data_IF_956298855851
#
_entry.id   IF_956298855851
#
_cell.length_a   1.000
_cell.length_b   1.000
_cell.length_c   1.000
_cell.angle_alpha   90.00
_cell.angle_beta   90.00
_cell.angle_gamma   90.00
#
_symmetry.space_group_name_H-M   'P 1'
#
loop_
_entity.id
_entity.type
_entity.pdbx_description
1 polymer ?
#
# COMPACT_ATOMS: atom_id res chain seq x y z
N UNK A 1 7.08 63.17 22.09
CA UNK A 1 6.85 64.09 23.24
C UNK A 1 5.91 63.67 23.15
N UNK A 2 4.56 63.23 24.68
CA UNK A 2 4.97 62.58 25.66
C UNK A 2 3.58 62.57 26.46
N UNK A 3 3.58 61.55 26.76
CA UNK A 3 2.42 60.68 27.88
C UNK A 3 1.10 61.38 27.29
N UNK A 4 0.31 59.84 27.74
CA UNK A 4 -0.74 59.89 27.77
C UNK A 4 -0.96 58.56 29.25
N UNK A 5 -1.59 58.96 29.83
CA UNK A 5 -1.69 58.48 31.61
C UNK A 5 -2.39 57.32 31.72
N UNK A 6 -2.54 56.70 32.68
CA UNK A 6 -3.00 55.28 33.38
C UNK A 6 -3.97 55.43 33.64
N UNK A 7 -4.87 54.66 33.57
CA UNK A 7 -6.14 54.57 34.61
C UNK A 7 -6.31 52.91 34.89
N UNK A 8 -6.34 52.64 36.20
CA UNK A 8 -6.29 50.83 36.81
C UNK A 8 -7.61 50.27 36.23
N UNK A 9 -7.62 49.18 35.96
CA UNK A 9 -8.55 48.03 36.26
C UNK A 9 -8.41 46.93 36.89
N UNK A 10 -8.87 46.66 38.17
CA UNK A 10 -8.34 45.39 38.77
C UNK A 10 -8.66 44.20 38.66
N UNK A 11 -7.47 43.17 38.72
CA UNK A 11 -7.82 41.75 38.55
C UNK A 11 -9.02 41.05 39.32
N UNK A 12 -9.36 40.11 39.55
CA UNK A 12 -9.04 38.92 39.88
C UNK A 12 -9.03 37.10 39.55
N UNK A 13 -7.69 37.03 39.94
CA UNK A 13 -7.30 35.58 39.89
C UNK A 13 -7.29 34.09 38.90
N UNK A 14 -6.60 34.52 38.62
CA UNK A 14 -6.32 33.37 37.84
C UNK A 14 -5.48 31.85 38.54
N UNK A 15 -6.49 30.63 39.13
CA UNK A 15 -6.13 29.65 39.38
C UNK A 15 -5.29 28.26 38.38
N UNK A 16 -3.96 28.23 38.45
CA UNK A 16 -3.19 27.66 37.39
C UNK A 16 -3.84 26.49 38.30
N UNK A 17 -4.26 25.58 37.44
CA UNK A 17 -4.29 23.99 37.58
C UNK A 17 -3.64 23.44 36.69
N UNK A 18 -2.46 22.89 37.18
CA UNK A 18 -1.81 21.70 36.50
C UNK A 18 -2.28 20.91 35.35
N UNK A 19 -1.57 21.30 34.55
CA UNK A 19 -1.60 20.57 33.07
C UNK A 19 -1.04 19.08 33.45
N UNK A 20 -2.23 18.12 33.33
CA UNK A 20 -2.23 16.64 33.70
C UNK A 20 -1.68 16.49 32.28
N UNK A 21 -0.44 15.68 32.37
CA UNK A 21 0.12 14.94 30.93
C UNK A 21 -1.24 14.29 30.26
N UNK A 22 -1.29 14.65 29.27
CA UNK A 22 -2.12 13.52 28.00
C UNK A 22 -1.14 12.03 27.71
N UNK A 23 -2.24 11.16 28.13
CA UNK A 23 -1.07 9.79 27.86
C UNK A 23 -0.32 9.59 26.53
N UNK A 24 0.23 8.90 26.31
CA UNK A 24 1.29 8.70 24.82
C UNK A 24 0.34 7.90 23.94
N UNK A 25 0.72 7.87 22.32
CA UNK A 25 0.02 7.45 21.38
C UNK A 25 0.45 5.78 21.67
N UNK A 26 1.37 5.53 22.32
CA UNK A 26 1.92 4.22 22.27
C UNK A 26 0.28 3.04 23.06
N UNK A 27 -0.86 3.97 23.42
CA UNK A 27 -2.00 2.96 24.21
C UNK A 27 -2.65 3.07 22.96
N UNK A 28 -3.32 4.07 22.20
CA UNK A 28 -3.72 3.76 20.98
C UNK A 28 -3.69 2.52 20.04
N UNK A 29 -2.33 2.43 20.29
CA UNK A 29 -1.89 1.02 19.35
C UNK A 29 -2.40 -0.96 19.96
N UNK A 30 -2.48 -0.42 21.21
CA UNK A 30 -3.38 -1.44 22.38
C UNK A 30 -4.60 -2.36 21.68
N UNK A 31 -5.70 -1.23 21.03
CA UNK A 31 -6.83 -1.60 20.57
C UNK A 31 -6.92 -2.56 19.74
N UNK A 32 -5.43 -2.89 18.87
CA UNK A 32 -5.43 -3.65 18.02
C UNK A 32 -4.53 -4.77 19.01
N UNK A 33 -5.54 -5.99 19.61
CA UNK A 33 -4.89 -7.03 19.55
C UNK A 33 -3.94 -7.82 18.60
N UNK A 34 -2.89 -6.99 17.95
CA UNK A 34 -2.06 -8.17 17.02
C UNK A 34 -1.59 -8.94 18.23
N UNK A 35 -1.95 -10.50 18.53
CA UNK A 35 -1.45 -11.63 19.25
C UNK A 35 -0.08 -11.38 18.47
N UNK A 36 0.65 -11.06 20.00
CA UNK A 36 2.04 -11.25 19.68
C UNK A 36 2.87 -12.64 19.61
N UNK A 37 2.30 -13.49 18.71
CA UNK A 37 2.60 -15.09 18.68
C UNK A 37 3.58 -15.14 17.38
N UNK A 38 4.72 -14.67 17.82
CA UNK A 38 5.90 -15.23 17.16
C UNK A 38 6.30 -16.73 17.06
N UNK A 39 5.27 -17.16 15.86
CA UNK A 39 5.35 -18.59 16.18
C UNK A 39 6.84 -18.38 15.08
N UNK A 40 7.94 -18.53 15.52
CA UNK A 40 9.92 -18.88 14.94
C UNK A 40 9.15 -20.79 14.69
N UNK A 41 8.80 -20.63 13.08
CA UNK A 41 8.75 -22.05 13.12
C UNK A 41 9.89 -22.43 12.80
N UNK A 42 10.56 -23.36 13.64
CA UNK A 42 11.99 -24.02 14.16
C UNK A 42 11.59 -25.00 12.96
N UNK A 43 12.33 -25.32 11.94
CA UNK A 43 12.46 -25.95 10.91
C UNK A 43 13.16 -27.52 11.23
N UNK A 44 12.71 -28.31 11.84
CA UNK A 44 13.45 -29.39 12.81
C UNK A 44 14.96 -30.03 12.09
N UNK A 45 15.72 -29.33 12.22
CA UNK A 45 17.08 -30.40 12.10
C UNK A 45 16.89 -31.49 12.12
N UNK A 46 16.54 -32.51 10.92
CA UNK A 46 16.53 -33.52 10.93
C UNK A 46 16.56 -33.68 8.70
N UNK A 47 17.23 -33.49 7.97
CA UNK A 47 17.13 -34.16 6.53
C UNK A 47 18.73 -33.95 6.65
N UNK A 48 19.45 -35.68 6.13
CA UNK A 48 20.32 -35.36 5.21
C UNK A 48 20.72 -34.54 4.30
N UNK A 49 21.34 -34.14 3.50
CA UNK A 49 21.85 -34.19 1.86
C UNK A 49 20.82 -34.83 1.34
N UNK A 50 20.11 -34.05 0.93
CA UNK A 50 19.71 -33.18 -0.88
C UNK A 50 18.84 -32.29 -1.05
N UNK A 51 19.20 -31.73 -1.95
CA UNK A 51 18.83 -30.22 -2.95
C UNK A 51 17.56 -30.17 -2.64
N UNK A 52 16.74 -29.96 -1.58
CA UNK A 52 15.68 -29.82 -1.19
C UNK A 52 15.30 -28.40 -2.09
N UNK A 53 14.52 -28.07 -2.72
CA UNK A 53 14.51 -26.44 -3.16
C UNK A 53 13.15 -26.39 -2.63
N UNK A 54 13.38 -25.38 -1.85
CA UNK A 54 12.29 -24.73 -1.02
C UNK A 54 10.90 -24.32 -1.94
N UNK A 55 9.86 -25.44 -1.56
CA UNK A 55 8.68 -25.20 -2.17
C UNK A 55 8.29 -23.98 -2.92
N UNK A 56 8.12 -22.64 -2.20
CA UNK A 56 8.11 -20.89 -2.87
C UNK A 56 8.88 -20.07 -1.97
N UNK A 57 9.34 -19.33 -2.55
CA UNK A 57 10.11 -18.14 -1.97
C UNK A 57 9.25 -17.22 -0.91
N UNK A 58 8.22 -17.35 -1.05
CA UNK A 58 6.76 -16.56 0.00
C UNK A 58 6.51 -17.89 1.15
N UNK A 59 6.35 -16.89 2.21
CA UNK A 59 5.34 -17.72 3.13
C UNK A 59 3.84 -17.88 2.44
N UNK A 60 3.30 -18.74 3.37
CA UNK A 60 2.00 -19.07 3.03
C UNK A 60 0.76 -18.09 3.10
N UNK A 61 -0.14 -17.48 2.97
CA UNK A 61 -1.09 -16.80 2.78
C UNK A 61 -2.04 -17.55 4.15
N UNK A 62 -2.02 -16.64 5.19
CA UNK A 62 -3.19 -17.37 6.35
C UNK A 62 -4.18 -16.36 6.53
N UNK A 63 -5.15 -16.56 6.81
CA UNK A 63 -6.40 -15.89 7.34
C UNK A 63 -6.83 -15.93 8.66
N UNK A 64 -7.58 -15.69 9.38
CA UNK A 64 -8.24 -15.43 10.73
C UNK A 64 -9.11 -17.23 10.46
N UNK A 65 -9.29 -18.01 11.30
CA UNK A 65 -10.84 -18.77 11.37
C UNK A 65 -11.83 -17.88 11.17
N UNK A 66 -11.98 -16.98 12.01
CA UNK A 66 -13.49 -16.41 12.48
C UNK A 66 -13.53 -15.22 11.32
N UNK A 67 -14.72 -15.17 10.84
CA UNK A 67 -15.21 -13.87 10.20
C UNK A 67 -15.31 -12.47 11.25
N UNK A 68 -15.11 -11.40 10.38
CA UNK A 68 -15.17 -10.11 11.20
C UNK A 68 -16.93 -9.74 11.39
N UNK A 69 -17.22 -9.31 12.42
CA UNK A 69 -18.71 -8.92 12.73
C UNK A 69 -19.31 -7.79 11.82
N UNK A 70 -20.08 -8.19 11.73
CA UNK A 70 -21.05 -7.29 10.47
C UNK A 70 -21.34 -6.35 11.46
N UNK A 71 -20.96 -4.42 10.98
CA UNK A 71 -21.75 -3.49 11.17
C UNK A 71 -23.01 -3.09 10.68
N UNK A 72 -23.96 -3.19 11.89
CA UNK A 72 -25.52 -3.25 11.13
C UNK A 72 -25.79 -1.43 11.63
N UNK A 73 -26.26 -0.56 10.51
CA UNK A 73 -26.59 0.49 10.31
C UNK A 73 -28.33 0.86 9.73
N UNK A 74 -28.82 1.05 10.89
CA UNK A 74 -30.53 1.00 10.64
C UNK A 74 -30.94 1.68 9.57
N UNK A 75 -30.25 2.96 9.09
CA UNK A 75 -30.32 4.59 8.35
C UNK A 75 -29.57 4.80 7.47
N UNK A 76 -30.11 4.52 6.32
CA UNK A 76 -29.30 5.20 4.95
C UNK A 76 -28.44 6.43 4.94
N UNK A 77 -28.79 7.33 5.52
CA UNK A 77 -28.26 8.61 5.89
C UNK A 77 -27.20 8.80 6.75
N UNK A 78 -27.14 7.69 8.01
CA UNK A 78 -25.99 7.40 8.94
C UNK A 78 -24.96 6.69 8.34
N UNK A 79 -24.91 6.00 7.38
CA UNK A 79 -24.06 5.38 6.81
C UNK A 79 -23.48 6.64 5.41
N UNK A 80 -24.41 7.21 4.79
CA UNK A 80 -23.87 8.14 4.10
C UNK A 80 -22.65 9.35 5.14
N UNK A 81 -23.21 9.81 6.19
CA UNK A 81 -22.52 10.80 7.43
C UNK A 81 -21.02 9.77 7.44
N UNK A 82 -21.25 8.52 7.81
CA UNK A 82 -19.90 7.54 7.92
C UNK A 82 -19.28 7.39 6.77
N UNK A 83 -19.42 7.36 5.61
CA UNK A 83 -18.54 7.21 4.40
C UNK A 83 -18.13 8.84 4.07
N UNK A 84 -18.73 9.74 4.10
CA UNK A 84 -17.93 10.89 4.47
C UNK A 84 -17.13 11.31 5.77
N UNK A 85 -17.07 10.68 6.54
CA UNK A 85 -15.61 10.76 7.62
C UNK A 85 -14.69 10.02 7.19
N UNK A 86 -15.01 8.76 6.78
CA UNK A 86 -13.94 7.99 5.94
C UNK A 86 -13.46 8.79 4.72
N UNK A 87 -14.17 8.87 3.85
CA UNK A 87 -13.40 9.75 2.76
C UNK A 87 -12.56 10.69 3.20
N UNK A 88 -13.02 12.03 4.07
CA UNK A 88 -12.55 13.18 4.05
C UNK A 88 -11.06 12.60 5.03
N UNK A 89 -10.83 11.33 6.18
CA UNK A 89 -9.44 11.22 6.51
C UNK A 89 -9.17 10.21 5.67
N UNK A 90 -9.40 9.69 4.55
CA UNK A 90 -8.73 8.91 3.83
C UNK A 90 -7.81 10.10 3.01
N UNK A 91 -8.72 11.53 2.17
CA UNK A 91 -8.62 12.51 1.31
C UNK A 91 -7.12 12.96 2.11
N UNK A 92 -6.85 13.27 3.20
CA UNK A 92 -5.96 13.89 4.11
C UNK A 92 -5.04 13.03 3.84
N UNK A 93 -5.33 11.78 4.56
CA UNK A 93 -4.08 10.64 5.09
C UNK A 93 -3.30 10.76 3.29
N UNK A 94 -4.51 10.73 2.14
CA UNK A 94 -3.57 10.65 0.47
C UNK A 94 -2.79 12.21 0.66
N UNK A 95 -3.01 13.11 1.04
CA UNK A 95 -2.19 13.94 0.81
C UNK A 95 -0.91 14.20 1.93
N UNK A 96 -1.29 13.46 3.08
CA UNK A 96 -0.13 13.48 4.11
C UNK A 96 0.92 12.60 3.80
N UNK A 97 1.10 11.81 3.26
CA UNK A 97 1.37 9.86 3.14
C UNK A 97 1.73 9.71 1.23
N UNK A 98 3.09 9.17 0.95
CA UNK A 98 3.54 9.51 -0.02
C UNK A 98 3.13 7.86 -0.42
N UNK A 99 3.18 6.91 -1.31
CA UNK A 99 3.20 5.64 -1.54
C UNK A 99 4.93 5.53 -1.82
N UNK A 100 5.01 4.69 -1.28
CA UNK A 100 6.70 4.63 -1.30
C UNK A 100 7.36 2.72 -1.08
N UNK A 101 7.66 2.45 -2.35
CA UNK A 101 8.11 0.97 -2.23
C UNK A 101 9.81 1.23 -2.75
N UNK A 102 10.03 2.24 -2.76
CA UNK A 102 11.68 2.60 -3.04
C UNK A 102 12.52 2.98 -1.74
N UNK A 103 12.24 3.23 -0.60
CA UNK A 103 13.04 3.20 0.86
C UNK A 103 12.78 1.18 1.82
N UNK A 104 11.75 0.86 1.15
CA UNK A 104 11.38 -0.72 1.71
C UNK A 104 12.73 -1.57 0.93
N UNK A 105 13.02 -0.84 -0.23
CA UNK A 105 14.16 -1.27 -1.33
C UNK A 105 15.26 -1.37 -0.64
N UNK A 106 15.24 0.36 -0.97
CA UNK A 106 16.68 0.51 0.32
C UNK A 106 17.12 -0.07 1.84
N UNK A 107 16.00 -0.21 2.67
CA UNK A 107 16.28 -0.98 3.70
C UNK A 107 16.70 -2.34 3.41
N UNK A 108 15.78 -2.98 2.45
CA UNK A 108 15.95 -4.53 2.13
C UNK A 108 17.47 -5.06 1.66
N UNK A 109 17.81 -3.83 0.72
CA UNK A 109 18.95 -4.16 0.64
C UNK A 109 20.28 -3.86 1.13
N UNK A 110 20.29 -3.07 2.09
CA UNK A 110 21.26 -2.47 3.23
C UNK A 110 21.00 -3.77 4.31
N UNK A 111 19.79 -3.98 4.75
CA UNK A 111 19.94 -5.22 5.82
C UNK A 111 20.40 -6.39 4.93
N UNK A 112 20.37 -6.46 3.65
CA UNK A 112 21.28 -7.83 3.00
C UNK A 112 22.50 -7.45 3.22
N UNK A 113 22.88 -6.65 2.71
CA UNK A 113 24.67 -6.30 2.53
C UNK A 113 25.05 -5.75 4.20
N UNK A 114 24.49 -5.62 4.96
CA UNK A 114 25.13 -6.02 6.59
C UNK A 114 24.70 -7.06 7.46
N UNK A 115 24.09 -7.92 6.60
CA UNK A 115 23.89 -9.92 7.49
C UNK A 115 25.17 -10.48 6.53
N UNK A 116 25.71 -12.09 7.26
CA UNK A 116 26.54 -12.60 6.65
C UNK A 116 26.03 -13.06 5.41
N UNK A 117 24.60 -13.07 5.10
CA UNK A 117 24.08 -14.04 3.52
C UNK A 117 24.67 -13.45 2.81
N UNK A 118 24.96 -14.73 1.89
CA UNK A 118 25.19 -14.31 0.76
C UNK A 118 24.51 -14.73 -0.56
N UNK A 119 23.13 -15.76 -0.22
CA UNK A 119 22.25 -15.61 -1.08
C UNK A 119 20.88 -14.66 -0.60
N UNK A 120 20.53 -13.85 -1.18
CA UNK A 120 19.26 -13.57 -1.08
C UNK A 120 18.23 -14.36 -0.91
N UNK A 121 18.09 -14.85 -1.59
CA UNK A 121 17.32 -15.77 -1.39
C UNK A 121 16.65 -16.51 -0.34
N UNK A 122 17.73 -16.91 0.93
CA UNK A 122 17.42 -17.28 1.79
C UNK A 122 17.31 -16.10 2.95
N UNK A 123 18.31 -15.31 2.83
CA UNK A 123 17.95 -13.69 3.39
C UNK A 123 16.18 -13.31 3.57
N UNK A 124 15.84 -13.27 2.05
CA UNK A 124 14.80 -12.90 2.10
C UNK A 124 13.79 -13.74 2.42
N UNK A 125 13.95 -15.00 2.94
CA UNK A 125 13.06 -16.06 3.51
C UNK A 125 12.77 -15.59 5.23
N UNK A 126 13.79 -15.08 5.49
CA UNK A 126 14.07 -15.12 7.32
C UNK A 126 13.70 -13.53 7.57
N UNK A 127 13.79 -12.67 6.25
CA UNK A 127 13.64 -11.08 6.44
C UNK A 127 12.42 -10.93 7.38
N UNK A 128 12.67 -9.67 8.15
CA UNK A 128 11.53 -9.20 8.51
C UNK A 128 10.99 -8.11 7.95
N UNK A 129 9.66 -7.66 7.28
CA UNK A 129 10.03 -6.85 6.33
C UNK A 129 9.30 -5.78 7.51
N UNK A 130 9.82 -4.33 7.56
CA UNK A 130 9.50 -3.26 8.57
C UNK A 130 7.93 -2.91 8.18
N UNK A 131 7.08 -2.54 8.77
CA UNK A 131 5.91 -1.64 8.90
C UNK A 131 6.09 -1.02 9.58
N UNK A 132 6.17 0.38 9.41
CA UNK A 132 6.17 1.89 9.94
C UNK A 132 5.51 2.94 9.23
N UNK A 133 5.55 4.31 9.32
CA UNK A 133 4.44 5.37 8.71
C UNK A 133 5.85 6.30 7.96
N UNK A 134 6.97 4.93 7.10
CA UNK A 134 7.95 6.35 7.10
C UNK A 134 7.90 5.29 5.40
N UNK A 135 7.55 4.28 5.29
CA UNK A 135 7.56 3.53 4.16
C UNK A 135 6.17 2.86 3.72
N UNK A 136 5.17 3.55 3.47
CA UNK A 136 3.50 3.41 3.00
C UNK A 136 3.58 2.63 1.33
N UNK A 137 3.33 1.15 1.87
CA UNK A 137 2.80 0.48 0.67
C UNK A 137 1.46 0.21 0.89
N UNK A 138 0.72 -0.61 0.06
CA UNK A 138 -0.50 -0.82 0.51
C UNK A 138 -1.18 -1.09 1.78
N UNK A 139 -0.42 -2.32 2.29
CA UNK A 139 -0.36 -2.80 3.72
C UNK A 139 -0.12 -1.50 4.56
N UNK A 140 0.76 -1.13 4.81
CA UNK A 140 0.82 -0.13 6.00
C UNK A 140 0.21 1.11 5.73
N UNK A 141 -0.38 1.52 4.63
CA UNK A 141 -1.70 2.57 4.08
C UNK A 141 -3.00 2.33 4.53
N UNK A 142 -2.79 1.36 4.60
CA UNK A 142 -4.56 0.36 5.22
C UNK A 142 -4.56 0.87 6.18
N UNK A 143 -3.44 0.10 7.32
CA UNK A 143 -3.31 -0.14 8.58
C UNK A 143 -3.21 1.50 9.06
N UNK A 144 -2.91 2.63 8.30
CA UNK A 144 -3.27 3.64 8.97
C UNK A 144 -4.16 4.45 8.72
N UNK A 145 -4.79 4.81 7.75
CA UNK A 145 -6.50 4.86 7.46
C UNK A 145 -7.64 4.24 8.91
N UNK A 146 -7.12 2.71 8.96
CA UNK A 146 -8.10 2.22 9.94
C UNK A 146 -7.51 2.64 11.41
N UNK A 147 -6.03 3.24 11.51
CA UNK A 147 -5.87 3.26 12.78
C UNK A 147 -6.17 5.23 13.06
N UNK A 148 -6.10 6.12 11.87
CA UNK A 148 -7.18 7.28 12.02
C UNK A 148 -8.36 7.54 11.92
N UNK A 149 -8.70 6.45 11.23
CA UNK A 149 -10.86 6.19 11.86
C UNK A 149 -10.99 5.61 13.59
N UNK A 150 -9.95 5.01 13.93
CA UNK A 150 -10.05 4.44 15.02
C UNK A 150 -9.90 5.29 16.12
N UNK A 151 -8.72 6.82 15.89
CA UNK A 151 -9.36 7.73 16.65
C UNK A 151 -10.10 8.46 16.72
N UNK A 152 -11.19 8.80 15.90
CA UNK A 152 -11.95 9.33 15.56
C UNK A 152 -13.68 8.73 15.80
N UNK A 153 -13.34 7.49 15.80
CA UNK A 153 -15.15 6.47 15.94
C UNK A 153 -14.05 4.91 16.42
N UNK A 154 -13.72 5.10 17.38
CA UNK A 154 -12.87 3.32 18.54
C UNK A 154 -13.91 2.62 18.22
N UNK A 155 -15.29 2.81 17.91
CA UNK A 155 -16.24 1.69 18.02
C UNK A 155 -16.41 1.03 16.73
N UNK A 156 -15.99 1.72 15.63
CA UNK A 156 -16.04 0.99 14.40
C UNK A 156 -15.18 0.41 13.87
N UNK A 157 -14.07 0.99 14.74
CA UNK A 157 -12.00 0.31 14.57
C UNK A 157 -12.42 -1.44 13.96
N UNK A 158 -13.31 -2.12 15.06
CA UNK A 158 -13.13 -3.87 15.57
C UNK A 158 -13.77 -4.29 14.19
N UNK A 159 -14.65 -3.63 13.39
CA UNK A 159 -15.25 -4.43 11.79
C UNK A 159 -14.20 -3.93 10.92
N UNK A 160 -13.36 -3.36 11.01
CA UNK A 160 -12.33 -3.11 9.72
C UNK A 160 -11.63 -4.47 9.88
N UNK A 161 -11.30 -4.71 8.88
CA UNK A 161 -10.09 -5.68 8.48
C UNK A 161 -9.37 -5.95 7.40
N UNK A 162 -7.63 -6.27 7.11
CA UNK A 162 -7.24 -5.93 5.81
C UNK A 162 -7.94 -7.45 5.18
N UNK A 163 -7.92 -7.33 3.80
CA UNK A 163 -8.32 -8.52 2.76
C UNK A 163 -7.04 -8.71 1.71
N UNK A 164 -7.10 -10.20 1.51
CA UNK A 164 -5.75 -10.44 0.52
C UNK A 164 -6.51 -10.19 -1.11
N UNK A 165 -5.48 -9.45 -2.01
CA UNK A 165 -6.11 -9.12 -3.48
C UNK A 165 -5.08 -9.87 -4.14
N UNK A 166 -5.55 -10.83 -5.28
CA UNK A 166 -4.93 -11.28 -6.36
C UNK A 166 -5.26 -10.71 -7.76
N UNK A 167 -4.28 -9.75 -8.60
CA UNK A 167 -4.39 -8.95 -10.12
C UNK A 167 -4.46 -9.59 -11.06
N UNK A 168 -4.97 -9.57 -11.59
CA UNK A 168 -5.04 -9.47 -12.93
C UNK A 168 -5.14 -11.61 -13.57
N UNK A 169 -6.21 -11.57 -12.71
CA UNK A 169 -6.50 -12.72 -12.87
C UNK A 169 -7.38 -13.32 -14.04
N UNK A 170 -6.47 -14.15 -14.68
CA UNK A 170 -7.24 -14.45 -16.34
C UNK A 170 -8.51 -15.70 -15.89
N UNK A 171 -8.49 -16.51 -15.19
CA UNK A 171 -9.57 -17.81 -15.01
C UNK A 171 -9.95 -17.65 -14.01
N UNK A 172 -10.92 -15.87 -13.73
CA UNK A 172 -11.74 -16.55 -12.11
C UNK A 172 -12.73 -17.27 -12.01
N UNK A 173 -12.84 -18.29 -12.90
CA UNK A 173 -13.94 -19.18 -12.73
C UNK A 173 -13.36 -20.40 -12.06
N UNK A 174 -11.78 -21.12 -12.50
CA UNK A 174 -11.37 -22.12 -12.15
C UNK A 174 -10.63 -21.65 -10.91
N UNK A 175 -9.75 -20.67 -10.88
CA UNK A 175 -9.53 -19.55 -9.77
C UNK A 175 -10.70 -19.87 -7.90
N UNK A 176 -11.93 -19.40 -8.15
CA UNK A 176 -13.17 -19.87 -7.08
C UNK A 176 -13.40 -21.06 -6.88
N UNK A 177 -13.37 -21.44 -7.38
CA UNK A 177 -13.37 -23.38 -7.83
C UNK A 177 -12.30 -23.54 -6.78
N UNK A 178 -11.44 -23.62 -7.25
CA UNK A 178 -10.28 -24.23 -6.58
C UNK A 178 -9.85 -23.86 -5.50
N UNK A 179 -10.33 -22.94 -4.82
CA UNK A 179 -10.62 -22.48 -3.54
C UNK A 179 -11.80 -22.29 -2.81
N UNK A 180 -12.77 -23.16 -3.41
CA UNK A 180 -13.97 -23.60 -2.71
C UNK A 180 -13.82 -25.15 -2.66
N UNK A 181 -13.16 -26.09 -3.53
CA UNK A 181 -12.91 -27.30 -3.60
C UNK A 181 -11.79 -27.48 -2.58
N UNK A 182 -10.80 -27.16 -2.19
CA UNK A 182 -9.78 -27.22 -1.68
C UNK A 182 -9.57 -26.38 0.28
N UNK A 183 -10.58 -25.28 -0.07
CA UNK A 183 -10.23 -24.33 0.83
C UNK A 183 -9.34 -23.42 0.54
N UNK A 184 -9.38 -21.93 0.70
CA UNK A 184 -8.27 -20.85 0.53
C UNK A 184 -7.31 -21.54 1.08
N UNK A 185 -6.61 -21.93 2.57
CA UNK A 185 -5.62 -22.47 2.96
C UNK A 185 -4.91 -22.97 1.87
N UNK A 186 -6.03 -24.10 1.49
CA UNK A 186 -5.30 -24.93 0.61
C UNK A 186 -4.62 -24.91 -0.74
N UNK A 187 -5.73 -24.08 -1.30
CA UNK A 187 -5.13 -23.63 -2.98
C UNK A 187 -4.04 -21.99 -2.79
N UNK A 188 -3.32 -22.30 -1.31
CA UNK A 188 -2.93 -20.43 -1.44
C UNK A 188 -1.32 -21.51 -1.53
N UNK A 189 -0.90 -22.49 -1.90
CA UNK A 189 0.58 -22.73 -2.54
C UNK A 189 0.72 -22.25 -4.04
N UNK A 190 -0.39 -22.43 -5.13
CA UNK A 190 -0.29 -21.96 -6.20
C UNK A 190 -0.84 -20.78 -6.25
N UNK A 191 -1.49 -20.14 -5.18
CA UNK A 191 -1.48 -18.30 -5.07
C UNK A 191 -1.01 -17.65 -4.48
N UNK A 192 -0.73 -16.21 -5.61
CA UNK A 192 0.25 -15.34 -5.04
C UNK A 192 -0.79 -14.60 -4.25
N UNK A 193 -0.47 -13.22 -3.60
CA UNK A 193 -1.21 -12.35 -2.75
C UNK A 193 -0.85 -10.89 -3.08
N UNK A 194 -0.53 -10.26 -4.39
CA UNK A 194 0.15 -8.97 -4.68
C UNK A 194 -0.33 -7.87 -3.58
N UNK A 195 -1.41 -8.05 -3.39
CA UNK A 195 -1.91 -6.48 -2.96
C UNK A 195 -2.57 -6.55 -1.66
N UNK A 196 -3.19 -5.58 -1.25
CA UNK A 196 -4.14 -6.17 0.25
C UNK A 196 -4.43 -4.35 0.94
N UNK A 197 -5.69 -4.58 1.36
CA UNK A 197 -6.91 -3.55 0.99
C UNK A 197 -8.05 -3.77 2.09
N UNK A 198 -8.33 -2.31 2.96
CA UNK A 198 -9.32 -2.77 3.64
C UNK A 198 -10.47 -2.70 3.84
N UNK A 199 -11.23 -3.66 4.03
CA UNK A 199 -12.43 -4.22 4.47
C UNK A 199 -13.62 -4.10 5.77
N UNK A 200 -14.93 -3.70 5.18
CA UNK A 200 -15.81 -3.55 6.31
C UNK A 200 -17.09 -4.41 6.09
N UNK A 201 -17.66 -5.35 6.82
CA UNK A 201 -18.84 -6.35 5.85
C UNK A 201 -19.65 -5.16 7.29
N UNK A 202 -20.88 -4.78 6.02
CA UNK A 202 -22.14 -3.48 6.49
C UNK A 202 -23.42 -4.20 6.43
N UNK A 203 -24.21 -3.58 6.81
CA UNK A 203 -26.20 -4.40 6.62
C UNK A 203 -26.49 -2.56 6.89
N UNK A 204 -27.10 -2.40 5.44
CA UNK A 204 -28.10 -1.22 5.45
C UNK A 204 -29.08 -1.40 5.30
N UNK A 205 -30.09 -0.85 6.84
CA UNK A 205 -31.53 -1.07 6.41
C UNK A 205 -32.17 -2.27 6.06
N UNK A 206 -30.71 -3.57 7.02
CA UNK A 206 -31.29 -4.52 6.81
C UNK A 206 -31.11 -5.62 5.46
N UNK A 207 -30.32 -4.41 4.55
CA UNK A 207 -29.53 -5.22 2.94
C UNK A 207 -27.92 -5.11 3.34
N UNK A 208 -27.36 -6.98 2.78
CA UNK A 208 -25.67 -6.37 3.25
C UNK A 208 -25.19 -6.25 2.26
N UNK A 209 -23.71 -5.70 2.49
CA UNK A 209 -22.77 -5.14 1.74
C UNK A 209 -21.38 -5.57 2.42
N UNK A 210 -20.66 -4.98 1.58
CA UNK A 210 -19.16 -4.60 2.07
C UNK A 210 -18.65 -3.44 1.74
N UNK A 211 -17.86 -2.51 2.52
CA UNK A 211 -17.31 -1.52 2.25
C UNK A 211 -15.95 -1.95 1.86
N UNK A 212 -15.52 -1.00 1.56
CA UNK A 212 -13.74 -1.11 0.43
C UNK A 212 -12.93 0.03 0.68
N UNK A 213 -11.77 0.05 1.53
CA UNK A 213 -10.93 1.22 1.57
C UNK A 213 -9.63 0.91 0.81
N UNK A 214 -9.17 1.28 -0.66
CA UNK A 214 -7.75 1.09 -0.89
C UNK A 214 -7.04 2.20 -1.62
N UNK A 215 -6.62 2.50 -0.08
CA UNK A 215 -5.42 3.45 -0.31
C UNK A 215 -4.07 3.17 -1.22
N UNK A 216 -3.45 1.71 -1.28
CA UNK A 216 -2.91 0.91 -2.09
C UNK A 216 -2.45 1.56 -3.70
N UNK A 217 -3.79 1.19 -4.37
CA UNK A 217 -4.26 1.76 -5.39
C UNK A 217 -4.64 3.28 -5.72
N UNK A 218 -4.21 3.68 -4.25
CA UNK A 218 -5.12 5.56 -4.79
C UNK A 218 -6.53 5.57 -4.56
N UNK A 219 -7.34 4.81 -4.19
CA UNK A 219 -8.50 5.70 -4.22
C UNK A 219 -9.00 6.16 -2.80
N UNK A 220 -9.19 7.26 -3.34
CA UNK A 220 -9.46 8.25 -2.39
C UNK A 220 -10.97 8.52 -1.76
N UNK A 221 -11.51 7.68 -1.39
CA UNK A 221 -12.71 7.17 -1.92
C UNK A 221 -13.12 5.59 -0.68
N UNK A 222 -14.24 5.64 0.15
CA UNK A 222 -14.86 4.59 0.71
C UNK A 222 -15.93 3.91 -0.59
N UNK A 223 -15.09 2.93 -1.24
CA UNK A 223 -16.26 1.97 -2.27
C UNK A 223 -17.15 0.85 -1.30
N UNK A 224 -18.61 1.50 -1.83
CA UNK A 224 -19.94 0.75 -1.04
C UNK A 224 -20.24 -0.77 -1.90
N UNK A 225 -19.86 -1.82 -1.64
CA UNK A 225 -20.48 -2.61 -2.73
C UNK A 225 -21.84 -3.56 -2.02
N UNK A 226 -22.73 -3.41 -2.53
CA UNK A 226 -24.06 -4.18 -2.08
C UNK A 226 -24.46 -5.27 -2.63
N UNK A 227 -24.89 -5.86 -1.80
CA UNK A 227 -25.38 -7.40 -2.87
C UNK A 227 -26.55 -7.17 -3.98
N UNK A 228 -27.69 -6.44 -2.83
CA UNK A 228 -28.73 -5.86 -4.36
C UNK A 228 -28.20 -5.28 -5.50
N UNK A 229 -27.05 -4.44 -5.38
CA UNK A 229 -26.52 -3.73 -6.57
C UNK A 229 -26.81 -2.26 -6.63
N UNK A 230 -28.08 -2.22 -5.63
CA UNK A 230 -29.09 -0.67 -5.72
C UNK A 230 -27.82 0.40 -4.52
N UNK A 231 -28.18 1.59 -4.70
CA UNK A 231 -28.05 2.35 -3.84
C UNK A 231 -28.28 2.14 -2.41
N UNK A 232 -26.32 1.88 -1.61
CA UNK A 232 -25.86 3.05 -1.91
C UNK A 232 -24.10 2.43 -3.01
N UNK A 233 -24.82 1.32 -3.41
CA UNK A 233 -23.80 0.69 -4.41
C UNK A 233 -22.84 1.57 -5.17
N UNK A 234 -21.45 1.59 -5.56
CA UNK A 234 -20.94 2.60 -6.19
C UNK A 234 -20.26 1.71 -6.94
N UNK A 235 -21.16 2.27 -8.56
CA UNK A 235 -20.13 1.35 -9.15
C UNK A 235 -19.28 1.75 -10.11
N UNK A 236 -18.89 1.72 -11.44
CA UNK A 236 -18.13 2.19 -12.01
C UNK A 236 -17.84 3.95 -12.02
N UNK A 237 -16.41 4.40 -11.27
CA UNK A 237 -15.89 5.50 -11.40
C UNK A 237 -14.59 5.48 -11.58
N UNK A 238 -14.19 6.71 -12.07
CA UNK A 238 -12.83 7.23 -12.29
C UNK A 238 -11.63 7.15 -11.62
N UNK A 239 -10.74 6.35 -11.54
CA UNK A 239 -9.77 6.53 -10.75
C UNK A 239 -8.79 7.23 -10.94
N UNK A 240 -8.08 7.48 -12.45
CA UNK A 240 -7.85 8.08 -13.35
C UNK A 240 -8.14 8.78 -14.20
N UNK A 241 -7.74 10.19 -15.16
CA UNK A 241 -8.36 10.48 -15.86
C UNK A 241 -7.22 11.78 -16.64
N UNK A 242 -5.90 10.71 -17.28
CA UNK A 242 -4.75 11.53 -17.82
C UNK A 242 -4.91 11.75 -19.23
N UNK A 243 -4.03 12.46 -19.76
CA UNK A 243 -3.99 12.59 -21.29
C UNK A 243 -3.90 11.83 -22.15
N UNK A 244 -4.13 10.99 -22.99
CA UNK A 244 -4.58 9.46 -23.87
C UNK A 244 -4.71 8.38 -22.99
N UNK A 245 -4.96 8.68 -21.46
CA UNK A 245 -5.29 7.52 -20.52
C UNK A 245 -6.27 7.91 -19.34
N UNK A 246 -7.45 7.12 -19.43
CA UNK A 246 -8.69 6.81 -18.32
C UNK A 246 -8.51 5.26 -17.92
N UNK A 247 -8.57 5.36 -16.64
CA UNK A 247 -8.43 4.20 -15.82
C UNK A 247 -10.03 4.23 -14.89
N UNK A 248 -10.92 3.71 -14.86
CA UNK A 248 -11.53 3.36 -13.93
C UNK A 248 -12.26 2.01 -13.44
N UNK A 249 -12.70 2.08 -12.08
CA UNK A 249 -12.68 0.34 -11.43
C UNK A 249 -14.43 0.16 -10.84
N UNK A 250 -14.72 -0.58 -10.89
CA UNK A 250 -16.08 -1.42 -10.28
C UNK A 250 -15.88 -2.37 -9.34
N UNK A 251 -16.58 -2.48 -8.16
CA UNK A 251 -16.19 -3.69 -7.57
C UNK A 251 -17.64 -4.35 -6.84
N UNK A 252 -17.79 -5.35 -7.54
CA UNK A 252 -19.22 -6.23 -7.42
C UNK A 252 -18.70 -7.43 -6.70
N UNK A 253 -19.49 -8.02 -6.18
CA UNK A 253 -19.77 -9.11 -5.36
C UNK A 253 -19.35 -10.13 -6.45
N UNK A 254 -18.44 -11.52 -6.22
CA UNK A 254 -18.41 -12.64 -7.25
C UNK A 254 -19.96 -13.74 -7.81
N UNK A 255 -20.07 -13.32 -8.76
CA UNK A 255 -21.06 -13.98 -9.27
C UNK A 255 -21.42 -15.79 -8.61
N UNK A 256 -20.16 -16.18 -8.01
CA UNK A 256 -19.52 -17.66 -7.99
C UNK A 256 -19.93 -17.86 -6.53
N UNK A 257 -19.09 -16.62 -5.78
CA UNK A 257 -19.45 -17.07 -4.54
C UNK A 257 -19.10 -15.44 -3.82
N UNK A 258 -19.38 -15.72 -2.43
CA UNK A 258 -20.11 -14.54 -2.03
C UNK A 258 -18.90 -14.22 -0.81
N UNK A 259 -17.58 -14.94 -1.01
CA UNK A 259 -16.75 -14.62 -0.33
C UNK A 259 -15.69 -13.83 -1.20
N UNK A 260 -15.80 -13.67 -2.45
CA UNK A 260 -15.27 -12.54 -2.95
C UNK A 260 -15.74 -11.46 -3.59
N UNK A 261 -15.31 -10.41 -3.51
CA UNK A 261 -14.98 -9.46 -4.68
C UNK A 261 -14.26 -9.63 -6.03
N UNK A 262 -15.51 -8.96 -6.67
CA UNK A 262 -14.44 -9.29 -8.20
C UNK A 262 -14.32 -7.46 -8.30
N UNK A 263 -13.08 -7.17 -8.61
CA UNK A 263 -12.48 -5.65 -8.91
C UNK A 263 -12.29 -5.89 -10.57
N UNK A 264 -12.93 -4.78 -11.03
CA UNK A 264 -12.65 -4.82 -12.48
C UNK A 264 -12.26 -3.28 -13.10
N UNK A 265 -11.31 -3.67 -13.84
CA UNK A 265 -10.14 -2.32 -14.05
C UNK A 265 -10.38 -2.08 -15.72
N UNK A 266 -10.93 -0.87 -15.98
CA UNK A 266 -11.11 -0.80 -17.58
C UNK A 266 -10.20 0.68 -17.51
N UNK A 267 -9.44 -0.03 -19.02
CA UNK A 267 -8.27 0.61 -18.89
C UNK A 267 -8.43 1.66 -20.74
N UNK A 268 -9.03 2.67 -20.94
CA UNK A 268 -9.26 3.38 -21.84
C UNK A 268 -8.45 3.94 -22.35
N UNK A 269 -7.36 3.65 -23.44
CA UNK A 269 -6.55 4.09 -24.08
C UNK A 269 -6.47 4.51 -25.58
N UNK A 270 -6.45 5.90 -26.00
CA UNK A 270 -6.63 6.02 -27.45
C UNK A 270 -8.28 5.92 -27.98
N UNK A 271 -9.24 5.54 -27.45
CA UNK A 271 -10.27 4.66 -27.57
C UNK A 271 -10.21 3.03 -27.27
N UNK A 272 -9.19 2.72 -27.34
CA UNK A 272 -9.31 1.16 -27.31
C UNK A 272 -9.32 1.33 -25.59
N UNK A 273 -10.30 -0.01 -25.32
CA UNK A 273 -10.22 -0.86 -24.25
C UNK A 273 -9.99 -1.29 -23.63
N UNK A 274 -9.19 -1.70 -22.44
CA UNK A 274 -8.15 -3.16 -22.15
C UNK A 274 -9.33 -3.00 -20.64
N UNK A 275 -9.79 -4.33 -20.68
CA UNK A 275 -10.55 -4.94 -18.68
C UNK A 275 -9.23 -5.94 -18.41
N UNK A 276 -9.25 -5.66 -17.40
CA UNK A 276 -8.64 -6.74 -15.91
C UNK A 276 -9.40 -6.98 -15.05
N UNK A 277 -9.43 -8.19 -14.50
CA UNK A 277 -9.85 -8.27 -13.39
C UNK A 277 -9.24 -9.00 -12.50
N UNK A 278 -9.75 -8.33 -10.55
CA UNK A 278 -9.06 -8.88 -9.61
C UNK A 278 -9.93 -9.38 -8.58
N UNK A 279 -9.36 -10.59 -7.66
CA UNK A 279 -10.11 -11.14 -6.52
C UNK A 279 -9.43 -11.02 -5.47
N UNK A 280 -10.71 -10.53 -4.66
CA UNK A 280 -10.83 -9.49 -3.70
C UNK A 280 -11.01 -10.92 -2.41
N UNK A 281 -9.96 -11.64 -1.70
CA UNK A 281 -11.14 -12.49 -1.09
C UNK A 281 -11.52 -11.87 0.66
N UNK A 282 -12.55 -11.58 1.06
CA UNK A 282 -13.56 -10.86 1.75
C UNK A 282 -14.02 -11.56 2.78
N UNK A 283 -13.84 -13.17 2.95
CA UNK A 283 -14.96 -13.78 3.78
C UNK A 283 -13.83 -13.80 5.72
N UNK A 284 -12.74 -13.49 5.56
CA UNK A 284 -12.25 -13.53 6.55
C UNK A 284 -10.56 -12.87 6.77
N UNK A 285 -10.43 -11.82 7.87
CA UNK A 285 -9.40 -11.42 8.30
C UNK A 285 -7.90 -11.85 7.41
N UNK A 286 -7.53 -11.28 6.59
CA UNK A 286 -5.96 -11.89 5.74
C UNK A 286 -4.72 -11.34 6.97
N UNK A 287 -4.19 -12.22 7.93
CA UNK A 287 -3.23 -12.28 8.87
C UNK A 287 -1.56 -11.82 8.30
N UNK A 288 -1.64 -12.35 7.43
CA UNK A 288 -0.12 -12.22 6.58
C UNK A 288 0.15 -11.73 5.97
N UNK A 289 -0.43 -10.15 5.61
CA UNK A 289 -0.43 -9.44 4.51
C UNK A 289 1.14 -8.61 4.85
N UNK A 290 1.46 -8.48 5.48
CA UNK A 290 2.90 -7.88 6.09
C UNK A 290 4.27 -9.17 4.78
N UNK A 291 4.04 -10.65 5.93
CA UNK A 291 4.71 -11.66 5.55
C UNK A 291 4.79 -11.70 3.85
N UNK A 292 3.47 -11.39 3.61
CA UNK A 292 3.42 -12.42 2.01
C UNK A 292 3.75 -10.89 1.24
N UNK A 293 2.63 -10.24 1.16
CA UNK A 293 1.88 -9.03 0.34
C UNK A 293 3.26 -8.02 0.42
N UNK A 294 3.63 -7.55 1.75
CA UNK A 294 4.57 -6.39 1.58
C UNK A 294 6.17 -7.47 1.25
N UNK A 295 6.46 -8.52 1.70
CA UNK A 295 7.54 -9.69 0.81
C UNK A 295 7.55 -9.40 -0.26
N UNK A 296 6.60 -9.63 -0.92
CA UNK A 296 6.58 -9.69 -2.38
C UNK A 296 7.38 -8.83 -3.12
N UNK A 297 6.69 -7.36 -2.94
CA UNK A 297 6.89 -5.96 -2.81
C UNK A 297 8.21 -5.79 -3.05
N UNK A 298 9.27 -6.16 -1.93
CA UNK A 298 10.56 -6.11 -1.81
C UNK A 298 11.81 -6.60 -3.14
N UNK A 299 11.05 -7.55 -4.15
CA UNK A 299 11.55 -8.39 -5.00
C UNK A 299 11.09 -7.91 -6.50
N UNK A 300 9.60 -7.54 -6.13
CA UNK A 300 8.92 -7.00 -7.71
C UNK A 300 10.15 -6.06 -8.67
N UNK A 301 9.76 -6.01 -9.62
CA UNK A 301 10.65 -5.53 -10.71
C UNK A 301 10.53 -4.01 -10.72
N UNK A 302 9.56 -3.37 -10.47
CA UNK A 302 9.05 -1.89 -10.17
C UNK A 302 9.32 -1.25 -8.61
N UNK A 303 9.71 -0.10 -8.77
CA UNK A 303 9.37 0.51 -7.48
C UNK A 303 9.30 2.30 -7.60
N UNK A 304 8.54 2.76 -7.17
CA UNK A 304 7.96 3.80 -6.71
C UNK A 304 7.93 4.92 -5.92
N UNK A 305 8.35 5.85 -5.82
CA UNK A 305 7.54 7.14 -4.59
C UNK A 305 6.78 8.07 -5.08
N UNK A 306 5.30 8.30 -4.85
CA UNK A 306 4.59 8.89 -5.50
C UNK A 306 3.67 9.55 -4.47
N UNK A 307 3.62 11.44 -4.91
CA UNK A 307 2.89 12.15 -4.39
C UNK A 307 1.45 12.12 -4.77
N UNK A 308 0.49 12.04 -4.05
CA UNK A 308 -1.19 12.12 -4.55
C UNK A 308 -1.55 13.27 -3.80
N UNK A 309 -2.82 13.72 -4.56
CA UNK A 309 -3.52 14.87 -4.43
C UNK A 309 -4.83 14.40 -3.24
N UNK A 310 -5.97 14.88 -2.62
CA UNK A 310 -6.78 14.74 -2.22
C UNK A 310 -7.82 13.65 -2.58
N UNK A 311 -7.29 13.65 -4.53
CA UNK A 311 -8.47 12.92 -4.92
C UNK A 311 -7.82 11.50 -5.67
N UNK A 312 -6.50 11.15 -4.96
CA UNK A 312 -5.72 10.47 -5.30
C UNK A 312 -4.80 10.54 -6.89
N UNK A 313 -4.96 11.55 -7.28
CA UNK A 313 -4.40 11.74 -8.36
C UNK A 313 -2.73 11.64 -8.08
N UNK A 314 -2.30 10.94 -8.36
CA UNK A 314 -0.46 11.12 -8.53
C UNK A 314 0.08 12.13 -9.50
N UNK A 315 0.60 13.29 -8.95
CA UNK A 315 0.96 14.38 -9.41
C UNK A 315 2.23 14.39 -9.27
N UNK A 316 3.24 13.74 -8.35
CA UNK A 316 5.08 13.96 -8.03
C UNK A 316 5.86 12.49 -7.76
N UNK A 317 6.69 12.09 -8.23
CA UNK A 317 7.60 11.42 -7.88
C UNK A 317 8.33 10.70 -8.90
N UNK A 318 8.72 9.96 -7.82
CA UNK A 318 10.06 9.08 -8.99
C UNK A 318 9.40 7.50 -8.82
N UNK A 319 9.58 7.02 -10.50
CA UNK A 319 9.55 5.78 -10.03
C UNK A 319 10.69 5.07 -11.29
N UNK A 320 10.62 3.95 -11.45
CA UNK A 320 11.91 2.63 -12.19
C UNK A 320 11.54 1.32 -11.99
N UNK A 321 12.03 0.79 -13.23
CA UNK A 321 12.06 -0.79 -13.20
C UNK A 321 13.75 -1.04 -12.68
N UNK A 322 13.34 -1.90 -12.61
CA UNK A 322 14.77 -2.91 -11.88
C UNK A 322 15.14 -4.11 -13.06
N UNK A 323 16.54 -3.72 -14.16
CA UNK A 323 16.58 -4.42 -14.80
C UNK A 323 17.83 -5.22 -14.54
N UNK A 324 18.38 -6.32 -15.01
CA UNK A 324 19.18 -7.16 -15.34
C UNK A 324 20.58 -6.68 -15.92
N UNK A 325 20.76 -5.03 -16.57
CA UNK A 325 21.27 -4.63 -17.32
C UNK A 325 21.48 -3.18 -17.06
N UNK A 326 22.30 -2.79 -15.88
CA UNK A 326 22.25 -1.59 -15.52
C UNK A 326 22.54 -0.18 -16.20
N UNK A 327 23.24 -0.43 -17.48
CA UNK A 327 23.50 0.78 -18.43
C UNK A 327 21.86 1.21 -18.91
N UNK A 328 20.91 0.18 -18.68
CA UNK A 328 19.26 0.02 -19.27
C UNK A 328 18.72 0.94 -18.18
N UNK A 329 18.85 1.11 -16.85
CA UNK A 329 18.34 1.25 -15.82
C UNK A 329 18.75 2.95 -16.03
N UNK A 330 17.33 3.29 -16.07
CA UNK A 330 16.53 4.92 -16.08
C UNK A 330 15.44 5.00 -14.91
N UNK A 331 16.22 6.43 -14.13
CA UNK A 331 14.71 6.60 -13.40
C UNK A 331 13.86 7.75 -13.76
N UNK A 332 12.71 7.66 -13.62
CA UNK A 332 11.68 8.56 -14.21
C UNK A 332 11.14 9.64 -12.73
N UNK A 333 11.50 10.66 -13.34
CA UNK A 333 11.55 11.90 -12.57
C UNK A 333 10.40 12.66 -13.10
N UNK A 334 9.47 13.24 -12.09
CA UNK A 334 8.02 13.69 -12.52
C UNK A 334 7.29 14.59 -11.35
N UNK A 335 6.61 15.97 -11.78
CA UNK A 335 5.79 16.78 -10.96
C UNK A 335 5.19 17.46 -11.91
N UNK A 336 4.23 18.33 -10.56
CA UNK A 336 3.55 19.22 -11.10
C UNK A 336 3.89 20.45 -11.96
N UNK A 337 4.02 20.75 -12.88
CA UNK A 337 4.37 22.44 -13.35
C UNK A 337 3.81 23.38 -12.67
N UNK A 338 2.50 23.42 -11.95
CA UNK A 338 1.62 24.28 -11.29
C UNK A 338 1.08 25.12 -12.86
N UNK A 339 1.20 24.74 -14.01
CA UNK A 339 0.52 25.37 -15.14
C UNK A 339 -0.60 24.20 -15.50
N UNK A 340 -1.57 24.67 -15.62
CA UNK A 340 -2.31 23.52 -16.07
C UNK A 340 -3.04 22.24 -15.65
N UNK A 341 -1.94 21.73 -14.46
CA UNK A 341 -1.92 20.58 -13.52
C UNK A 341 -1.08 19.86 -14.46
N UNK A 342 -0.05 20.16 -15.34
CA UNK A 342 0.44 19.47 -16.05
C UNK A 342 2.03 19.16 -15.45
N UNK A 343 1.55 17.53 -15.73
CA UNK A 343 2.65 16.87 -14.89
C UNK A 343 3.94 16.90 -16.41
N UNK A 344 5.34 17.39 -15.95
CA UNK A 344 6.69 16.99 -16.23
C UNK A 344 6.90 15.76 -16.04
N UNK A 345 7.76 14.79 -17.14
CA UNK A 345 8.05 13.92 -16.84
C UNK A 345 9.16 13.65 -17.61
N UNK A 346 10.55 13.49 -17.01
CA UNK A 346 12.02 13.14 -17.29
C UNK A 346 12.73 11.92 -17.05
N UNK A 347 13.51 11.40 -17.98
CA UNK A 347 14.33 10.27 -17.62
C UNK A 347 15.19 10.24 -17.50
N UNK A 348 16.31 10.13 -16.49
CA UNK A 348 17.58 10.36 -16.18
C UNK A 348 18.30 8.80 -15.95
N UNK A 349 19.39 9.14 -16.59
CA UNK A 349 20.43 7.48 -16.44
C UNK A 349 20.89 7.40 -14.30
N UNK A 350 20.64 6.61 -13.84
CA UNK A 350 21.24 6.15 -12.63
C UNK A 350 22.93 6.67 -12.64
N UNK A 351 23.06 6.47 -13.54
CA UNK A 351 25.15 6.98 -13.37
C UNK A 351 25.01 8.30 -13.21
N UNK A 352 24.07 8.92 -13.13
CA UNK A 352 24.12 10.79 -13.07
C UNK A 352 24.44 11.08 -11.60
N UNK A 353 23.82 9.94 -10.92
CA UNK A 353 23.53 10.02 -9.51
C UNK A 353 25.20 9.39 -8.74
N UNK A 354 25.79 8.85 -9.70
CA UNK A 354 26.89 7.56 -9.28
C UNK A 354 28.08 9.46 -8.40
N UNK A 355 28.77 10.44 -8.59
CA UNK A 355 29.22 11.77 -7.96
C UNK A 355 28.19 12.73 -7.86
N UNK A 356 27.74 12.99 -6.48
CA UNK A 356 27.02 13.68 -6.38
C UNK A 356 26.87 15.14 -6.80
N UNK A 357 28.44 15.18 -6.66
CA UNK A 357 29.22 16.88 -6.77
C UNK A 357 29.05 17.16 -8.40
N UNK A 358 29.01 16.19 -9.25
CA UNK A 358 28.81 16.50 -10.42
C UNK A 358 27.33 16.25 -11.30
N UNK A 359 26.01 16.39 -10.60
CA UNK A 359 25.15 15.88 -11.12
C UNK A 359 24.77 17.38 -11.78
N UNK A 360 24.46 17.04 -12.83
CA UNK A 360 24.08 18.15 -14.42
C UNK A 360 22.97 19.25 -13.68
N UNK A 361 23.43 20.54 -13.96
CA UNK A 361 22.31 21.42 -13.20
C UNK A 361 21.17 21.24 -14.30
N UNK A 362 20.60 20.37 -15.16
CA UNK A 362 19.08 20.09 -15.92
C UNK A 362 18.95 19.14 -15.43
N UNK A 363 19.12 17.82 -14.27
CA UNK A 363 18.63 17.30 -13.79
C UNK A 363 18.26 17.85 -11.71
N UNK A 364 19.43 19.18 -11.43
CA UNK A 364 19.41 19.60 -10.14
C UNK A 364 17.90 20.47 -10.31
N UNK A 365 18.07 20.79 -11.54
CA UNK A 365 17.01 22.13 -11.39
C UNK A 365 14.97 20.92 -11.48
N UNK A 366 15.21 19.62 -11.77
CA UNK A 366 14.16 18.79 -11.90
C UNK A 366 14.31 18.33 -10.55
N UNK A 367 15.31 18.49 -9.43
CA UNK A 367 14.88 17.88 -8.17
C UNK A 367 14.40 18.35 -7.38
N UNK A 368 14.89 19.41 -7.80
CA UNK A 368 14.24 20.94 -6.89
C UNK A 368 12.94 21.81 -6.61
N UNK A 369 12.43 21.01 -8.36
CA UNK A 369 10.99 21.29 -8.26
C UNK A 369 10.38 20.04 -7.70
N UNK A 370 10.67 19.10 -7.89
CA UNK A 370 10.37 17.67 -6.89
C UNK A 370 10.37 17.86 -5.45
N UNK A 371 11.50 18.13 -4.53
CA UNK A 371 11.28 18.54 -3.08
C UNK A 371 10.26 18.70 -2.62
N UNK A 372 9.56 19.99 -2.93
CA UNK A 372 8.91 20.74 -2.35
C UNK A 372 7.43 19.67 -2.16
N UNK A 373 7.01 19.15 -3.56
CA UNK A 373 6.38 17.62 -3.44
C UNK A 373 6.44 16.74 -2.90
N UNK A 374 7.43 16.28 -2.95
CA UNK A 374 7.52 15.05 -1.86
C UNK A 374 7.67 15.31 -0.18
N UNK A 375 7.85 16.53 -0.14
CA UNK A 375 8.28 16.99 1.09
C UNK A 375 9.34 16.45 2.11
N UNK A 376 10.87 16.38 0.90
CA UNK A 376 11.46 15.04 1.26
C UNK A 376 13.07 16.59 0.62
N UNK A 377 13.68 16.81 1.78
CA UNK A 377 14.89 17.87 1.45
C UNK A 377 15.66 17.31 0.43
N UNK A 378 16.22 17.92 -0.30
CA UNK A 378 17.12 18.05 -1.69
C UNK A 378 18.25 17.08 -1.20
N UNK A 379 19.02 17.00 -0.47
CA UNK A 379 19.83 16.60 -0.04
C UNK A 379 19.50 14.78 0.69
N UNK A 380 18.39 14.63 1.52
CA UNK A 380 17.82 13.31 1.49
C UNK A 380 18.07 12.88 0.33
N UNK A 381 17.35 13.35 -0.87
CA UNK A 381 16.60 12.93 -2.45
C UNK A 381 17.60 12.63 -2.70
N UNK A 382 19.31 13.68 -3.00
CA UNK A 382 20.47 13.54 -3.54
C UNK A 382 20.87 11.77 -2.84
N UNK A 383 20.87 12.06 -1.81
CA UNK A 383 21.40 10.23 -0.95
C UNK A 383 20.84 9.32 -1.24
N UNK A 384 18.98 9.61 -1.61
CA UNK A 384 18.37 8.07 -1.62
C UNK A 384 18.86 8.20 -3.02
N UNK A 385 18.96 9.01 -4.17
CA UNK A 385 18.87 8.72 -5.11
C UNK A 385 20.82 8.02 -5.88
N UNK A 386 21.58 7.81 -4.97
CA UNK A 386 22.85 8.24 -5.18
C UNK A 386 22.74 6.46 -4.58
N UNK A 387 22.24 6.48 -3.18
CA UNK A 387 21.95 5.16 -2.59
C UNK A 387 21.14 3.78 -3.93
N UNK A 388 20.26 4.15 -4.25
CA UNK A 388 19.71 3.59 -5.41
C UNK A 388 20.11 3.53 -7.15
N UNK A 389 21.48 3.83 -6.85
CA UNK A 389 22.95 4.02 -7.67
C UNK A 389 23.20 2.79 -7.64
N UNK A 390 23.94 2.82 -6.19
CA UNK A 390 24.87 1.58 -6.03
C UNK A 390 23.76 0.61 -5.85
N UNK A 391 22.80 0.14 -5.89
CA UNK A 391 21.98 -0.73 -5.71
C UNK A 391 21.81 -1.26 -7.24
N UNK A 392 21.21 -0.27 -7.92
CA UNK A 392 20.88 -1.21 -9.64
C UNK A 392 22.18 -1.61 -10.21
N UNK A 393 23.34 -1.45 -10.03
CA UNK A 393 24.71 -1.27 -10.29
C UNK A 393 25.26 -2.81 -9.39
N UNK A 394 24.95 -2.97 -8.20
CA UNK A 394 25.21 -4.56 -7.39
C UNK A 394 25.12 -5.48 -8.55
N UNK A 395 24.82 -5.82 -9.47
CA UNK A 395 24.25 -6.93 -10.90
C UNK A 395 24.56 -8.17 -9.90
N UNK A 396 25.16 -8.77 -8.87
CA UNK A 396 24.88 -10.46 -8.15
C UNK A 396 23.49 -9.94 -7.16
N UNK A 397 23.15 -8.48 -7.28
CA UNK A 397 22.11 -8.54 -5.98
C UNK A 397 20.81 -8.65 -6.93
N UNK A 398 20.69 -7.06 -7.85
CA UNK A 398 19.78 -7.47 -9.18
C UNK A 398 19.53 -8.37 -9.58
N UNK A 399 20.64 -9.50 -10.19
CA UNK A 399 20.60 -10.74 -10.31
C UNK A 399 19.23 -12.06 -9.66
N UNK A 400 19.99 -11.74 -8.35
CA UNK A 400 19.55 -12.58 -7.31
C UNK A 400 17.69 -12.47 -7.19
N UNK A 401 17.23 -10.98 -7.34
CA UNK A 401 16.22 -10.14 -6.73
C UNK A 401 15.24 -10.69 -7.85
N UNK A 402 15.48 -10.76 -9.34
CA UNK A 402 14.83 -10.77 -10.21
C UNK A 402 14.67 -11.74 -10.59
N UNK A 403 15.83 -13.32 -9.74
CA UNK A 403 15.29 -14.45 -10.08
C UNK A 403 14.10 -14.95 -8.71
N UNK A 404 14.47 -14.63 -7.72
CA UNK A 404 13.33 -14.13 -6.89
C UNK A 404 11.94 -13.91 -7.28
N UNK A 405 11.86 -12.85 -7.90
CA UNK A 405 10.63 -12.22 -8.58
C UNK A 405 10.06 -13.21 -9.80
N UNK A 406 10.99 -13.53 -10.54
CA UNK A 406 10.54 -14.63 -11.97
C UNK A 406 10.13 -15.84 -11.06
N UNK A 407 10.53 -16.85 -10.14
CA UNK A 407 9.81 -17.92 -9.44
C UNK A 407 8.96 -17.43 -8.80
N UNK A 408 7.97 -16.85 -8.52
CA UNK A 408 7.26 -15.69 -7.71
C UNK A 408 6.31 -15.86 -8.57
N UNK A 409 6.71 -15.19 -9.86
CA UNK A 409 5.74 -14.59 -11.38
C UNK A 409 5.59 -16.32 -12.03
N UNK A 410 6.39 -17.30 -11.66
CA UNK A 410 6.09 -18.41 -12.45
C UNK A 410 4.85 -19.09 -11.70
N UNK A 411 4.88 -18.81 -10.26
CA UNK A 411 3.66 -19.36 -9.58
C UNK A 411 2.57 -19.23 -9.64
N UNK A 412 2.44 -17.75 -10.19
CA UNK A 412 1.25 -17.17 -10.18
C UNK A 412 0.69 -17.52 -11.76
N UNK A 413 1.44 -18.12 -12.58
CA UNK A 413 1.16 -18.40 -13.97
C UNK A 413 -0.19 -19.56 -14.12
N UNK A 414 -0.11 -19.93 -12.93
CA UNK A 414 -1.32 -20.94 -12.89
C UNK A 414 -2.29 -20.30 -12.46
N UNK A 415 -2.32 -19.04 -12.18
CA UNK A 415 -3.84 -18.12 -11.87
C UNK A 415 -5.05 -18.08 -12.61
#
# INVERSE_FOLDING_TARGET
>A
RDKQVLIKGDEPTVHQQSRRSLSSPVDALSAIKINEGIISLKISENSSENNVQLPSPLPLPLWAKESKPTLNIEKLYAYEDLVALIDTTLQHMMEETHYNTVNNFIDFYQAFKASSFKNLREFFQIYSPPVNRRHHMCVSLAMEIVARIATLRPNIAEHFYLVSCEEAVEDTISYIENCDEKSIEAAAWSLEKEHSLVAMKIMIAGREGLMIIDPGYHVARAVTVMKDQNYPHTGFFTQSDEPGCKREYCYTFSHMSDNFITWRERTTRNGQQKYEISLIYVDRPYKTAIDVTVRRNLVYDFRSLLSRDPKGRVFAGIYFPVVANATDSNITIFYDEGIDNKILKTKVKFSAFKDVTKIPESIMNHLKKLEPQLRIELSTMIDMLKTLTEIVTDADFVKQSLAINDVIAVLSADN
#
